data_IF_562587474955
#
_entry.id   IF_562587474955
#
_cell.length_a   1.000
_cell.length_b   1.000
_cell.length_c   1.000
_cell.angle_alpha   90.00
_cell.angle_beta   90.00
_cell.angle_gamma   90.00
#
_symmetry.space_group_name_H-M   'P 1'
#
loop_
_entity.id
_entity.type
_entity.pdbx_description
1 polymer ?
#
# COMPACT_ATOMS: atom_id res chain seq x y z
N UNK A 1 5.61 3.73 23.48
CA UNK A 1 3.81 3.82 23.08
C UNK A 1 3.76 5.37 21.98
N UNK A 2 4.26 5.11 20.94
CA UNK A 2 3.77 5.94 19.55
C UNK A 2 2.46 5.46 19.31
N UNK A 3 1.07 6.09 18.98
CA UNK A 3 1.03 7.20 18.70
C UNK A 3 1.12 7.96 19.85
N UNK A 4 0.29 8.45 21.33
CA UNK A 4 -0.58 8.41 22.12
C UNK A 4 0.71 9.64 22.89
N UNK A 5 1.98 9.37 23.04
CA UNK A 5 2.80 9.71 24.03
C UNK A 5 3.97 10.64 23.70
N UNK A 6 4.21 10.82 22.06
CA UNK A 6 4.93 11.62 21.28
C UNK A 6 4.37 12.63 21.23
N UNK A 7 4.49 13.93 21.70
CA UNK A 7 4.13 15.13 21.54
C UNK A 7 5.37 16.23 21.16
N UNK A 8 6.26 15.90 20.70
CA UNK A 8 7.47 17.02 19.50
C UNK A 8 6.54 17.58 18.74
N UNK A 9 7.13 18.64 18.19
CA UNK A 9 6.06 19.51 17.27
C UNK A 9 6.32 19.26 15.86
N UNK A 10 7.25 17.82 15.45
CA UNK A 10 7.47 16.73 14.30
C UNK A 10 6.37 15.85 14.17
N UNK A 11 5.45 15.67 15.30
CA UNK A 11 4.63 14.95 15.93
C UNK A 11 3.64 14.73 14.00
N UNK A 12 3.36 15.68 13.33
CA UNK A 12 2.17 15.18 11.92
C UNK A 12 3.50 14.98 10.94
N UNK A 13 4.43 15.02 10.85
CA UNK A 13 5.17 14.51 9.95
C UNK A 13 5.88 13.40 10.21
N UNK A 14 5.70 12.94 11.39
CA UNK A 14 6.41 11.81 11.99
C UNK A 14 5.12 10.58 11.58
N UNK A 15 4.13 11.14 12.25
CA UNK A 15 3.00 10.17 11.64
C UNK A 15 2.93 9.76 10.15
N UNK A 16 2.89 10.93 9.31
CA UNK A 16 2.72 11.19 7.95
C UNK A 16 4.08 9.85 7.53
N UNK A 17 5.65 9.94 7.84
CA UNK A 17 6.27 9.10 7.80
C UNK A 17 6.08 7.37 8.08
N UNK A 18 5.27 7.38 9.37
CA UNK A 18 4.57 5.91 9.11
C UNK A 18 3.62 5.44 8.61
N UNK A 19 2.78 6.41 8.75
CA UNK A 19 1.44 5.92 7.37
C UNK A 19 2.06 5.60 6.06
N UNK A 20 3.07 6.54 5.46
CA UNK A 20 3.94 5.90 4.14
C UNK A 20 4.68 4.58 4.11
N UNK A 21 5.37 4.76 5.48
CA UNK A 21 5.98 3.76 5.76
C UNK A 21 4.88 2.21 6.06
N UNK A 22 3.83 2.24 6.44
CA UNK A 22 3.11 1.09 6.34
C UNK A 22 2.63 0.66 4.76
N UNK A 23 2.49 2.28 4.28
CA UNK A 23 1.79 1.71 2.36
C UNK A 23 3.23 0.77 1.89
N UNK A 24 4.28 1.16 2.09
CA UNK A 24 5.34 0.71 1.44
C UNK A 24 5.51 -0.46 2.26
N UNK A 25 5.15 -1.04 2.95
CA UNK A 25 5.50 -2.50 3.67
C UNK A 25 4.50 -3.49 3.42
N UNK A 26 3.53 -2.94 3.00
CA UNK A 26 2.50 -3.52 2.57
C UNK A 26 2.88 -4.17 0.37
N UNK A 27 3.35 -3.14 -0.01
CA UNK A 27 3.31 -3.48 -1.64
C UNK A 27 4.97 -4.22 -1.45
N UNK A 28 5.95 -4.00 -0.37
CA UNK A 28 6.91 -4.89 -0.05
C UNK A 28 6.71 -6.28 0.01
N UNK A 29 5.84 -6.21 1.03
CA UNK A 29 5.70 -7.64 1.56
C UNK A 29 4.67 -8.66 0.61
N UNK A 30 3.45 -7.73 -0.37
CA UNK A 30 2.86 -8.18 -1.37
C UNK A 30 3.70 -8.85 -2.26
N UNK A 31 4.65 -7.87 -2.32
CA UNK A 31 5.64 -8.06 -3.62
C UNK A 31 6.36 -9.17 -3.64
N UNK A 32 7.22 -8.89 -2.06
CA UNK A 32 8.12 -9.93 -1.74
C UNK A 32 7.39 -11.66 -1.90
N UNK A 33 6.41 -11.87 -1.34
CA UNK A 33 5.48 -13.04 -1.21
C UNK A 33 5.56 -13.66 -3.20
N UNK A 34 4.60 -12.24 -4.09
CA UNK A 34 5.02 -12.78 -5.71
C UNK A 34 6.37 -13.50 -5.91
N UNK A 35 7.60 -12.05 -5.50
CA UNK A 35 8.67 -12.65 -6.52
C UNK A 35 9.57 -13.68 -5.46
N UNK A 36 9.49 -13.51 -4.39
CA UNK A 36 10.16 -14.40 -3.17
C UNK A 36 9.94 -15.85 -3.27
N UNK A 37 8.39 -15.95 -2.50
CA UNK A 37 7.93 -17.27 -2.47
C UNK A 37 7.18 -18.10 -3.97
N UNK A 38 6.72 -17.37 -5.22
CA UNK A 38 6.55 -17.63 -6.24
C UNK A 38 6.96 -17.96 -6.96
N UNK A 39 7.89 -17.54 -7.05
CA UNK A 39 9.40 -17.51 -8.45
C UNK A 39 9.01 -16.18 -9.41
N UNK A 40 8.11 -15.73 -9.43
CA UNK A 40 7.58 -14.20 -10.32
C UNK A 40 7.59 -12.78 -9.94
N UNK A 41 8.57 -12.41 -10.87
CA UNK A 41 9.19 -11.24 -11.04
C UNK A 41 8.32 -10.17 -11.76
N UNK A 42 7.59 -9.43 -11.04
CA UNK A 42 6.33 -8.43 -11.47
C UNK A 42 6.77 -6.86 -11.55
N UNK A 43 7.20 -6.04 -12.18
CA UNK A 43 6.98 -4.55 -12.14
C UNK A 43 5.59 -4.28 -12.09
N UNK A 44 4.69 -4.64 -11.89
CA UNK A 44 3.35 -3.82 -12.01
C UNK A 44 2.79 -3.53 -10.92
N UNK A 45 3.27 -3.82 -9.62
CA UNK A 45 2.41 -3.26 -8.52
C UNK A 45 2.14 -2.03 -8.11
N UNK A 46 2.98 -0.75 -8.76
CA UNK A 46 2.32 0.23 -8.96
C UNK A 46 1.43 0.34 -9.62
N UNK A 47 1.24 -0.10 -10.71
CA UNK A 47 -0.14 0.09 -11.91
C UNK A 47 -1.34 -0.39 -10.93
N UNK A 48 -1.55 -1.44 -10.12
CA UNK A 48 -2.47 -2.22 -9.53
C UNK A 48 -2.59 -1.17 -8.23
N UNK A 49 -1.74 -0.80 -7.63
CA UNK A 49 -1.99 0.61 -6.60
C UNK A 49 -2.82 1.19 -7.41
N UNK A 50 -2.42 1.95 -8.80
CA UNK A 50 -2.91 3.27 -9.12
C UNK A 50 -4.68 2.52 -9.85
N UNK A 51 -4.61 1.28 -10.21
CA UNK A 51 -5.76 1.00 -10.23
C UNK A 51 -7.18 0.90 -8.96
N UNK A 52 -6.45 0.62 -7.68
CA UNK A 52 -7.27 0.79 -6.82
C UNK A 52 -7.39 2.35 -6.33
N UNK A 53 -6.52 2.92 -6.06
CA UNK A 53 -7.05 4.40 -6.34
C UNK A 53 -7.31 5.39 -7.32
N UNK A 54 -7.39 5.01 -8.44
CA UNK A 54 -8.05 5.63 -9.49
C UNK A 54 -9.85 5.19 -9.56
N UNK A 55 -9.38 4.12 -9.19
CA UNK A 55 -11.44 3.23 -9.03
C UNK A 55 -11.60 4.06 -7.91
N UNK A 56 -11.37 4.20 -6.84
CA UNK A 56 -12.19 5.09 -5.64
C UNK A 56 -11.66 6.53 -5.66
N UNK A 57 -10.81 7.15 -6.26
CA UNK A 57 -10.54 8.31 -6.70
C UNK A 57 -11.87 8.74 -8.47
N UNK A 58 -12.12 7.85 -8.99
CA UNK A 58 -13.72 8.37 -9.97
C UNK A 58 -14.93 7.67 -9.53
N UNK A 59 -14.42 6.84 -8.43
CA UNK A 59 -16.23 6.84 -7.76
C UNK A 59 -16.94 7.29 -7.18
N UNK A 60 -15.90 8.35 -5.89
CA UNK A 60 -15.80 9.20 -5.29
C UNK A 60 -16.10 11.06 -6.02
N UNK A 61 -15.28 11.03 -6.98
CA UNK A 61 -15.83 12.16 -8.16
C UNK A 61 -16.59 12.27 -8.55
N UNK A 62 -17.29 11.04 -9.31
CA UNK A 62 -18.33 11.63 -10.26
C UNK A 62 -19.89 11.00 -9.27
N UNK A 63 -19.79 10.18 -8.43
CA UNK A 63 -20.92 9.76 -7.87
C UNK A 63 -21.29 10.46 -6.62
N UNK A 64 -22.51 11.21 -6.32
CA UNK A 64 -22.86 11.74 -5.35
C UNK A 64 -24.58 11.27 -4.64
N UNK A 65 -24.79 11.11 -3.99
CA UNK A 65 -26.05 11.37 -3.02
C UNK A 65 -26.90 12.83 -2.73
N UNK A 66 -27.76 12.75 -3.80
CA UNK A 66 -28.81 14.27 -3.19
C UNK A 66 -29.91 13.85 -2.28
N UNK A 67 -31.22 14.64 -1.71
CA UNK A 67 -32.24 13.96 -1.26
C UNK A 67 -32.90 14.84 -1.94
N UNK A 68 -32.69 15.73 -2.70
CA UNK A 68 -33.54 16.31 -4.24
C UNK A 68 -33.13 16.03 -5.10
N UNK A 69 -33.99 16.15 -5.97
CA UNK A 69 -34.12 16.15 -7.30
C UNK A 69 -33.06 17.29 -7.98
N UNK A 70 -31.66 17.32 -8.70
CA UNK A 70 -30.74 18.23 -9.14
C UNK A 70 -31.60 18.79 -10.69
N UNK A 71 -32.50 18.12 -11.55
CA UNK A 71 -33.04 18.07 -12.48
C UNK A 71 -32.14 18.89 -13.45
N UNK A 72 -30.97 18.93 -13.77
CA UNK A 72 -29.31 19.39 -14.15
C UNK A 72 -28.66 18.00 -14.95
N UNK A 73 -28.21 17.53 -13.44
CA UNK A 73 -27.49 16.19 -13.82
C UNK A 73 -28.11 14.71 -14.19
N UNK A 74 -27.38 14.35 -14.79
CA UNK A 74 -27.81 12.53 -14.72
C UNK A 74 -28.35 12.02 -13.95
N UNK A 75 -29.22 12.05 -13.22
CA UNK A 75 -29.98 11.76 -12.06
C UNK A 75 -30.89 9.86 -12.09
N UNK A 76 -30.54 9.43 -10.89
CA UNK A 76 -31.50 7.90 -10.35
C UNK A 76 -32.00 7.99 -9.17
N UNK A 77 -33.69 7.73 -9.04
CA UNK A 77 -33.81 7.59 -7.55
C UNK A 77 -33.55 6.57 -7.40
N UNK A 78 -33.06 6.79 -6.19
CA UNK A 78 -32.64 5.64 -5.09
C UNK A 78 -33.17 5.65 -3.90
N UNK A 79 -34.63 5.17 -3.68
CA UNK A 79 -35.44 5.22 -2.29
C UNK A 79 -35.57 6.81 -2.35
N UNK A 80 -35.57 6.76 -1.09
CA UNK A 80 -35.56 8.16 -0.59
C UNK A 80 -34.31 9.59 -1.21
N UNK A 81 -33.56 9.00 -1.61
CA UNK A 81 -32.88 9.97 -2.30
C UNK A 81 -32.28 9.44 -3.91
N UNK A 82 -31.70 10.16 -4.64
CA UNK A 82 -31.03 10.17 -6.20
C UNK A 82 -30.05 10.44 -6.19
N UNK A 83 -29.12 9.08 -6.85
CA UNK A 83 -28.10 8.85 -7.30
C UNK A 83 -27.93 10.22 -8.27
N UNK A 84 -26.88 11.17 -8.10
CA UNK A 84 -26.56 12.09 -8.87
C UNK A 84 -25.06 11.43 -9.91
N UNK A 85 -24.97 11.62 -11.28
CA UNK A 85 -23.60 11.23 -12.02
C UNK A 85 -23.20 12.40 -12.49
N UNK A 86 -22.02 13.15 -12.02
CA UNK A 86 -21.30 14.18 -12.72
C UNK A 86 -20.93 13.68 -13.83
N UNK A 87 -21.34 15.16 -14.60
CA UNK A 87 -20.49 14.69 -16.63
C UNK A 87 -18.89 15.20 -16.49
N UNK A 88 -17.89 14.15 -16.66
CA UNK A 88 -16.85 14.31 -17.17
C UNK A 88 -16.38 15.64 -17.93
N UNK A 89 -15.54 16.65 -17.31
CA UNK A 89 -15.51 17.97 -17.73
C UNK A 89 -13.71 18.37 -18.15
N UNK A 90 -13.35 17.88 -17.90
CA UNK A 90 -11.87 17.83 -17.77
C UNK A 90 -11.00 19.31 -16.61
N UNK A 91 -10.36 19.79 -17.62
CA UNK A 91 -9.39 20.87 -16.73
C UNK A 91 -9.33 22.07 -17.65
N UNK A 92 -10.43 22.83 -17.98
CA UNK A 92 -10.56 24.02 -18.71
C UNK A 92 -10.96 25.00 -17.82
N UNK A 93 -10.76 26.35 -18.11
CA UNK A 93 -11.30 27.45 -17.50
C UNK A 93 -12.65 27.99 -17.99
N UNK A 94 -13.17 27.61 -18.72
CA UNK A 94 -15.15 27.45 -18.87
C UNK A 94 -15.60 26.07 -18.20
N UNK A 95 -14.65 25.21 -17.87
CA UNK A 95 -15.75 24.18 -17.30
C UNK A 95 -15.62 23.99 -15.92
N UNK A 96 -15.14 24.64 -15.52
CA UNK A 96 -15.68 24.91 -13.79
C UNK A 96 -17.01 25.46 -13.18
N UNK A 97 -17.33 26.17 -13.92
CA UNK A 97 -18.45 26.96 -14.00
C UNK A 97 -19.52 25.97 -14.60
N UNK A 98 -19.18 24.81 -15.19
CA UNK A 98 -20.48 24.11 -16.03
C UNK A 98 -20.13 22.83 -15.30
N UNK A 99 -20.01 22.43 -14.36
CA UNK A 99 -20.44 21.52 -13.01
C UNK A 99 -21.91 21.49 -12.97
N UNK A 100 -22.48 20.83 -13.86
CA UNK A 100 -24.47 20.41 -13.32
C UNK A 100 -23.99 20.32 -11.43
N UNK A 101 -23.21 19.75 -11.00
CA UNK A 101 -23.85 19.58 -9.54
C UNK A 101 -23.54 21.31 -9.29
N UNK A 102 -22.30 21.78 -9.14
CA UNK A 102 -21.89 22.95 -8.74
C UNK A 102 -23.41 24.17 -8.63
N UNK A 103 -24.10 23.91 -10.18
CA UNK A 103 -25.02 24.71 -10.84
C UNK A 103 -26.16 24.27 -9.52
N UNK A 104 -26.11 22.93 -9.32
CA UNK A 104 -27.90 22.64 -8.83
C UNK A 104 -27.67 23.06 -7.15
N UNK A 105 -26.16 23.01 -6.76
CA UNK A 105 -26.16 23.71 -5.39
C UNK A 105 -26.35 25.23 -5.42
N UNK A 106 -25.57 25.88 -6.12
CA UNK A 106 -26.41 27.31 -6.33
C UNK A 106 -27.45 27.45 -6.18
N UNK A 107 -28.00 27.14 -7.07
CA UNK A 107 -30.12 27.29 -6.87
C UNK A 107 -31.24 26.42 -5.19
N UNK A 108 -29.79 25.82 -5.10
CA UNK A 108 -30.36 25.18 -3.65
C UNK A 108 -29.78 26.53 -2.41
N UNK A 109 -29.01 27.00 -2.64
CA UNK A 109 -28.51 27.91 -1.80
C UNK A 109 -28.27 27.59 -0.17
N UNK A 110 -27.49 26.41 -0.47
CA UNK A 110 -27.32 25.73 0.63
C UNK A 110 -28.58 25.12 1.80
N UNK A 111 -29.25 25.11 0.72
CA UNK A 111 -30.85 24.35 1.50
C UNK A 111 -30.61 22.72 1.64
N UNK A 112 -29.83 22.47 0.77
CA UNK A 112 -29.73 20.92 0.04
C UNK A 112 -28.17 20.55 0.62
N UNK A 113 -28.22 19.35 1.66
CA UNK A 113 -26.68 18.66 1.78
C UNK A 113 -26.39 17.70 0.91
N UNK A 114 -25.63 17.38 -0.31
CA UNK A 114 -25.19 16.70 -0.90
C UNK A 114 -24.16 15.97 -0.34
N UNK A 115 -23.95 14.48 -0.35
CA UNK A 115 -23.64 13.49 0.35
C UNK A 115 -22.42 12.83 -1.00
N UNK A 116 -20.77 13.06 -0.71
CA UNK A 116 -20.10 11.89 -1.39
C UNK A 116 -20.59 10.45 -1.58
N UNK A 117 -20.24 9.86 -2.68
CA UNK A 117 -20.11 8.57 -1.69
C UNK A 117 -19.62 7.72 -1.20
N UNK A 118 -20.03 6.43 -0.79
CA UNK A 118 -19.10 6.20 0.85
C UNK A 118 -17.62 6.18 0.25
N UNK A 119 -16.72 5.98 0.96
CA UNK A 119 -15.01 5.88 1.14
C UNK A 119 -15.01 4.44 0.66
N UNK A 120 -15.49 4.02 1.90
CA UNK A 120 -15.47 2.61 1.78
C UNK A 120 -15.65 1.51 0.79
N UNK A 121 -16.84 2.28 0.17
CA UNK A 121 -17.36 1.26 -0.79
C UNK A 121 -16.64 1.28 -2.26
N UNK A 122 -15.96 2.98 -2.19
CA UNK A 122 -14.79 2.88 -3.46
C UNK A 122 -13.57 1.93 -3.19
N UNK A 123 -13.12 2.11 -1.81
CA UNK A 123 -12.06 0.98 -1.87
C UNK A 123 -11.49 -0.27 -1.57
N UNK A 124 -13.30 -1.13 -1.15
CA UNK A 124 -13.42 -2.17 -1.88
C UNK A 124 -13.84 -2.24 -3.56
N UNK A 125 -14.51 -1.29 -3.69
CA UNK A 125 -14.40 -1.32 -6.04
C UNK A 125 -13.04 -1.43 -6.30
N UNK A 126 -12.31 -0.72 -5.71
CA UNK A 126 -10.95 -0.60 -6.15
C UNK A 126 -10.22 -1.73 -5.64
N UNK A 127 -10.19 -2.51 -4.99
CA UNK A 127 -9.43 -3.37 -4.57
C UNK A 127 -10.23 -4.53 -5.40
N UNK A 128 -11.43 -4.80 -5.70
CA UNK A 128 -11.99 -6.05 -6.75
C UNK A 128 -11.29 -5.59 -7.94
N UNK A 129 -11.38 -4.25 -8.69
CA UNK A 129 -10.95 -4.07 -9.50
C UNK A 129 -9.34 -4.47 -10.11
N UNK A 130 -8.46 -4.30 -8.99
CA UNK A 130 -6.87 -4.38 -9.26
C UNK A 130 -7.01 -6.57 -9.09
N UNK A 131 -8.20 -6.39 -8.27
CA UNK A 131 -8.26 -8.49 -8.30
C UNK A 131 -8.69 -8.91 -10.01
N UNK A 132 -9.49 -8.26 -10.67
CA UNK A 132 -9.71 -8.41 -11.96
C UNK A 132 -8.68 -8.45 -12.96
N UNK A 133 -8.04 -6.92 -12.68
CA UNK A 133 -7.21 -6.87 -13.83
C UNK A 133 -5.64 -7.79 -13.25
N UNK A 134 -5.95 -8.24 -12.28
CA UNK A 134 -4.90 -9.08 -11.61
C UNK A 134 -4.47 -10.62 -12.52
N UNK A 135 -6.13 -10.84 -12.78
CA UNK A 135 -7.08 -12.38 -13.17
C UNK A 135 -6.66 -11.89 -14.72
N UNK A 136 -7.41 -11.13 -15.26
CA UNK A 136 -7.25 -11.27 -16.90
C UNK A 136 -5.49 -11.13 -16.72
N UNK A 137 -4.49 -10.87 -16.73
CA UNK A 137 -2.95 -10.38 -16.64
C UNK A 137 -2.52 -12.07 -16.42
N UNK A 138 -2.72 -12.60 -14.96
CA UNK A 138 -2.80 -13.68 -14.77
C UNK A 138 -3.14 -14.45 -16.05
N UNK A 139 -3.94 -15.02 -16.25
CA UNK A 139 -4.58 -15.87 -17.13
C UNK A 139 -3.74 -15.55 -18.58
N UNK A 140 -3.52 -14.43 -19.12
CA UNK A 140 -3.11 -14.09 -20.62
C UNK A 140 -1.61 -14.17 -20.25
N UNK A 141 -0.72 -14.30 -19.37
CA UNK A 141 1.25 -13.97 -19.16
C UNK A 141 1.44 -14.83 -18.30
N UNK A 142 1.05 -15.86 -17.61
CA UNK A 142 1.76 -16.53 -16.81
C UNK A 142 1.90 -18.12 -17.29
N UNK A 143 1.74 -18.03 -18.42
CA UNK A 143 1.88 -19.40 -19.06
C UNK A 143 3.45 -18.74 -19.99
N UNK A 144 4.40 -17.64 -19.80
CA UNK A 144 4.94 -17.41 -20.00
C UNK A 144 5.93 -17.65 -19.05
N UNK A 145 7.40 -17.30 -19.07
CA UNK A 145 8.96 -18.13 -18.58
C UNK A 145 9.15 -16.40 -17.91
N UNK A 146 9.80 -16.26 -16.45
CA UNK A 146 9.43 -15.26 -15.51
C UNK A 146 10.20 -14.22 -16.17
N UNK A 147 11.23 -14.23 -16.76
CA UNK A 147 11.95 -13.13 -17.37
C UNK A 147 10.84 -12.10 -18.51
N UNK A 148 10.24 -12.91 -18.75
CA UNK A 148 8.69 -12.62 -19.76
C UNK A 148 7.62 -11.58 -18.81
N UNK A 149 7.45 -12.23 -18.13
CA UNK A 149 6.22 -11.49 -16.99
C UNK A 149 6.83 -10.10 -16.46
N UNK A 150 7.87 -10.13 -16.23
CA UNK A 150 8.54 -9.06 -15.47
C UNK A 150 8.53 -8.10 -16.85
N UNK A 151 9.13 -7.99 -17.65
CA UNK A 151 8.94 -7.32 -19.15
C UNK A 151 7.12 -6.95 -19.43
N UNK A 152 6.45 -8.04 -19.39
CA UNK A 152 5.03 -7.46 -19.62
C UNK A 152 4.25 -6.52 -18.53
N UNK A 153 4.78 -7.07 -17.22
CA UNK A 153 4.46 -5.50 -16.20
C UNK A 153 4.58 -4.77 -16.34
N UNK A 154 5.98 -4.37 -16.44
CA UNK A 154 6.34 -3.33 -17.09
C UNK A 154 5.44 -2.17 -17.78
N UNK A 155 5.60 -2.84 -18.81
CA UNK A 155 5.10 -1.96 -20.40
C UNK A 155 3.30 -2.16 -19.63
N UNK A 156 2.95 -2.86 -19.37
CA UNK A 156 1.40 -2.66 -18.50
C UNK A 156 1.51 -1.76 -17.43
N UNK A 157 2.13 -1.59 -16.80
CA UNK A 157 2.44 -0.13 -15.93
C UNK A 157 2.33 1.26 -16.62
N UNK A 158 3.36 1.12 -17.42
CA UNK A 158 3.71 2.04 -18.34
C UNK A 158 2.49 2.78 -19.26
N UNK A 159 1.67 2.10 -20.09
CA UNK A 159 0.48 1.78 -20.78
C UNK A 159 -0.44 2.73 -19.79
N UNK A 160 -0.78 1.84 -18.89
CA UNK A 160 -2.03 2.33 -18.27
C UNK A 160 -1.85 3.62 -17.23
N UNK A 161 -0.33 4.38 -17.46
CA UNK A 161 -0.17 5.39 -16.40
C UNK A 161 -0.04 6.08 -18.05
N UNK A 162 0.71 5.75 -19.69
CA UNK A 162 0.33 7.07 -20.40
C UNK A 162 -1.21 7.30 -20.66
N UNK A 163 -2.05 6.14 -20.53
CA UNK A 163 -3.43 6.04 -21.23
C UNK A 163 -4.65 7.35 -19.77
N UNK A 164 -3.84 7.30 -18.36
CA UNK A 164 -4.57 7.77 -17.26
C UNK A 164 -3.83 9.56 -18.11
N UNK A 165 -2.64 9.48 -18.27
CA UNK A 165 -2.06 10.84 -18.76
C UNK A 165 -2.31 11.73 -19.81
N UNK A 166 -2.92 10.61 -20.61
CA UNK A 166 -3.49 11.30 -21.56
C UNK A 166 -5.01 11.64 -22.19
N UNK A 167 -5.89 10.92 -20.94
CA UNK A 167 -7.56 11.17 -20.54
C UNK A 167 -7.26 11.95 -19.61
N UNK A 168 -7.73 13.84 -20.40
CA UNK A 168 -8.09 14.48 -20.08
C UNK A 168 -9.51 14.92 -19.11
N UNK A 169 -10.28 14.05 -20.07
CA UNK A 169 -12.08 14.71 -19.69
C UNK A 169 -12.00 13.53 -18.30
N UNK A 170 -11.88 12.40 -18.43
CA UNK A 170 -12.35 12.02 -17.36
C UNK A 170 -11.23 11.59 -16.04
N UNK A 171 -9.84 11.71 -16.43
CA UNK A 171 -8.84 11.39 -14.98
C UNK A 171 -7.88 12.85 -15.30
N UNK A 172 -8.66 13.54 -15.47
CA UNK A 172 -7.95 15.08 -15.53
C UNK A 172 -6.47 14.95 -15.93
N UNK A 173 -6.14 13.60 -16.52
CA UNK A 173 -5.13 13.74 -17.00
C UNK A 173 -3.52 14.18 -15.63
N UNK A 174 -2.43 15.26 -16.34
CA UNK A 174 -1.50 15.32 -14.75
C UNK A 174 -2.43 16.04 -14.15
N UNK A 175 -3.53 16.37 -14.22
CA UNK A 175 -3.70 17.63 -13.00
C UNK A 175 -3.98 16.25 -11.32
N UNK A 176 -4.51 15.54 -11.86
CA UNK A 176 -5.09 14.30 -10.96
C UNK A 176 -6.50 14.72 -10.62
N UNK A 177 -6.58 13.74 -9.66
CA UNK A 177 -7.97 13.59 -9.38
C UNK A 177 -7.87 13.48 -7.38
N UNK A 178 -8.91 14.92 -7.51
CA UNK A 178 -9.09 15.12 -5.63
C UNK A 178 -9.59 13.94 -5.27
N UNK A 179 -9.42 13.36 -3.98
CA UNK A 179 -10.40 12.41 -3.12
C UNK A 179 -10.90 13.09 -1.87
N UNK A 180 -11.62 12.70 -1.14
CA UNK A 180 -12.43 13.19 -0.21
C UNK A 180 -11.41 12.32 0.71
N UNK A 181 -11.44 13.03 1.79
CA UNK A 181 -10.21 12.38 3.10
C UNK A 181 -11.11 11.34 3.62
N UNK A 182 -10.31 10.15 3.72
CA UNK A 182 -10.83 8.73 5.08
C UNK A 182 -11.77 8.88 5.59
N UNK A 183 -12.07 10.09 6.48
CA UNK A 183 -12.99 10.21 7.83
C UNK A 183 -13.60 11.85 6.77
N UNK A 184 -14.26 12.00 5.96
CA UNK A 184 -14.63 13.49 5.36
C UNK A 184 -15.04 13.93 6.81
N UNK A 185 -16.07 13.59 7.41
CA UNK A 185 -17.15 13.76 8.76
C UNK A 185 -16.68 13.78 10.13
N UNK A 186 -15.23 13.57 10.09
CA UNK A 186 -15.04 13.26 11.46
C UNK A 186 -15.03 12.02 11.89
N UNK A 187 -14.40 11.68 12.96
CA UNK A 187 -15.05 10.27 13.46
C UNK A 187 -14.69 9.98 15.27
N UNK A 188 -16.17 10.19 16.07
CA UNK A 188 -15.51 10.24 17.33
C UNK A 188 -14.77 8.42 17.49
N UNK A 189 -13.72 8.83 18.36
CA UNK A 189 -13.15 7.61 19.06
C UNK A 189 -12.61 7.74 20.57
N UNK A 190 -13.42 7.23 21.49
CA UNK A 190 -13.22 6.73 22.75
C UNK A 190 -13.77 8.53 23.15
N UNK A 191 -14.52 8.98 22.81
CA UNK A 191 -15.47 10.29 23.64
C UNK A 191 -14.06 11.91 23.10
N UNK A 192 -13.10 11.21 21.83
CA UNK A 192 -12.71 11.97 21.35
C UNK A 192 -12.85 12.61 19.75
N UNK A 193 -13.10 13.72 19.47
CA UNK A 193 -14.05 13.89 18.15
C UNK A 193 -12.57 14.10 17.52
N UNK A 194 -12.14 13.57 16.32
CA UNK A 194 -11.19 13.38 15.35
C UNK A 194 -11.82 14.35 13.90
N UNK A 195 -11.07 15.12 13.46
CA UNK A 195 -11.21 16.05 11.93
C UNK A 195 -10.67 15.24 10.97
N UNK A 196 -11.53 15.95 10.08
CA UNK A 196 -10.73 15.21 8.64
C UNK A 196 -9.52 15.67 8.56
N UNK A 197 -8.35 16.59 9.40
CA UNK A 197 -7.39 16.85 9.26
C UNK A 197 -6.34 16.25 10.11
N UNK A 198 -7.01 15.25 11.06
CA UNK A 198 -5.96 14.28 11.73
C UNK A 198 -5.86 13.25 11.62
N UNK A 199 -4.65 13.12 11.78
CA UNK A 199 -3.50 11.87 11.06
C UNK A 199 -3.48 10.77 11.71
N UNK A 200 -3.71 10.66 13.40
CA UNK A 200 -4.43 9.50 13.84
C UNK A 200 -5.58 8.56 13.59
N UNK A 201 -6.48 8.71 12.86
CA UNK A 201 -7.59 8.00 12.55
C UNK A 201 -6.86 7.23 10.93
N UNK A 202 -6.54 7.62 10.21
CA UNK A 202 -5.67 7.50 9.11
C UNK A 202 -4.58 6.69 9.63
N UNK A 203 -3.51 6.81 10.29
CA UNK A 203 -2.57 6.22 11.29
C UNK A 203 -2.92 4.30 11.33
N UNK A 204 -3.97 4.75 11.81
CA UNK A 204 -4.72 3.30 12.71
C UNK A 204 -5.13 2.41 11.21
N UNK A 205 -5.95 2.74 10.56
CA UNK A 205 -6.58 2.35 9.47
C UNK A 205 -5.21 1.64 8.61
N UNK A 206 -4.52 2.25 8.20
CA UNK A 206 -2.92 2.20 7.79
C UNK A 206 -2.19 0.76 8.62
N UNK A 207 -2.13 0.91 9.47
CA UNK A 207 -1.42 0.10 10.74
C UNK A 207 -2.15 -1.15 10.37
N UNK A 208 -3.59 -1.46 10.82
CA UNK A 208 -4.38 -2.38 10.72
C UNK A 208 -4.60 -3.29 9.45
N UNK A 209 -4.49 -2.32 8.11
CA UNK A 209 -4.50 -2.72 7.26
C UNK A 209 -2.98 -3.63 6.73
N UNK A 210 -1.83 -2.99 7.37
CA UNK A 210 -0.88 -3.68 7.38
C UNK A 210 -0.62 -5.36 8.00
N UNK A 211 -1.17 -4.84 9.04
CA UNK A 211 -1.15 -6.19 9.69
C UNK A 211 -1.98 -7.24 9.40
N UNK A 212 -3.62 -6.62 8.99
CA UNK A 212 -4.07 -7.77 8.15
C UNK A 212 -3.51 -8.00 6.56
N UNK A 213 -3.05 -7.38 5.95
CA UNK A 213 -2.17 -8.25 5.14
C UNK A 213 -0.73 -8.69 5.28
N UNK A 214 -0.38 -8.83 6.25
CA UNK A 214 0.64 -9.58 6.81
C UNK A 214 -0.24 -10.53 7.25
N UNK A 215 -1.16 -10.32 8.05
CA UNK A 215 -1.86 -12.00 9.21
C UNK A 215 -2.45 -12.88 7.82
N UNK A 216 -3.29 -12.32 6.72
CA UNK A 216 -3.04 -13.36 5.63
C UNK A 216 -2.12 -13.74 4.60
N UNK A 217 -1.17 -12.95 4.16
CA UNK A 217 0.07 -13.43 3.62
C UNK A 217 1.10 -14.98 4.66
N UNK A 218 0.87 -14.36 6.04
CA UNK A 218 1.08 -15.66 6.94
C UNK A 218 0.37 -16.74 6.93
N UNK A 219 -1.21 -16.64 6.97
CA UNK A 219 -1.58 -17.77 6.65
C UNK A 219 -1.86 -18.41 5.49
N UNK A 220 -1.92 -17.71 4.49
CA UNK A 220 -1.88 -18.39 2.78
C UNK A 220 -0.12 -19.12 3.05
N UNK A 221 1.24 -18.45 3.65
CA UNK A 221 2.13 -19.29 3.55
C UNK A 221 2.73 -20.57 4.35
N UNK A 222 1.23 -20.25 5.63
CA UNK A 222 1.61 -21.96 6.34
C UNK A 222 0.40 -22.92 6.16
N UNK A 223 -0.66 -22.19 5.04
CA UNK A 223 -1.74 -23.39 4.38
C UNK A 223 -0.23 -24.12 3.53
N UNK A 224 -1.84 -25.37 2.74
CA UNK A 224 -1.20 -26.03 1.57
C UNK A 224 -1.00 -25.20 0.73
N UNK A 225 -1.71 -24.04 0.60
CA UNK A 225 -1.01 -23.41 -1.05
C UNK A 225 0.39 -22.72 -0.86
N UNK A 226 0.33 -22.29 0.32
CA UNK A 226 2.46 -21.95 0.59
C UNK A 226 2.74 -22.99 0.09
N UNK A 227 2.70 -24.62 0.44
CA UNK A 227 3.14 -25.45 0.37
C UNK A 227 3.69 -25.93 -1.52
N UNK A 228 2.31 -25.16 -2.09
CA UNK A 228 2.35 -25.68 -3.77
C UNK A 228 3.50 -24.40 -4.11
N UNK A 229 3.23 -23.21 -3.80
CA UNK A 229 3.92 -22.01 -3.92
C UNK A 229 5.56 -22.20 -3.74
N UNK A 230 5.70 -22.87 -2.81
CA UNK A 230 7.55 -22.84 -2.68
C UNK A 230 7.63 -23.99 -3.52
N UNK A 231 6.88 -25.17 -3.54
CA UNK A 231 7.44 -26.29 -4.62
C UNK A 231 7.42 -25.55 -6.03
N UNK A 232 6.49 -24.62 -6.34
CA UNK A 232 6.97 -23.97 -7.97
C UNK A 232 8.41 -22.87 -8.05
N UNK A 233 8.57 -22.52 -7.32
CA UNK A 233 9.91 -21.89 -6.95
C UNK A 233 10.63 -22.62 -7.27
N UNK A 234 10.82 -23.39 -6.64
CA UNK A 234 12.40 -25.01 -6.53
C UNK A 234 12.64 -25.53 -7.55
N UNK A 235 11.46 -25.91 -8.33
CA UNK A 235 11.46 -26.56 -9.36
C UNK A 235 10.06 -26.81 -10.15
N UNK A 236 9.87 -25.97 -11.43
CA UNK A 236 8.63 -25.83 -11.88
C UNK A 236 8.00 -27.38 -12.38
N UNK A 237 8.76 -28.02 -13.26
CA UNK A 237 8.89 -29.13 -14.25
C UNK A 237 8.41 -30.35 -13.14
N UNK A 238 9.52 -30.44 -11.77
CA UNK A 238 9.20 -31.63 -10.88
C UNK A 238 7.63 -31.44 -10.23
N UNK A 239 7.29 -30.44 -9.83
CA UNK A 239 6.46 -29.57 -9.39
C UNK A 239 4.77 -30.52 -10.23
N UNK A 240 5.05 -30.47 -11.60
CA UNK A 240 4.26 -30.93 -12.78
C UNK A 240 4.20 -31.73 -12.94
N UNK A 241 5.15 -32.53 -12.98
CA UNK A 241 5.14 -34.30 -12.80
C UNK A 241 4.36 -35.26 -11.43
N UNK A 242 4.39 -34.38 -10.57
CA UNK A 242 4.07 -34.79 -8.93
C UNK A 242 2.24 -34.26 -9.34
N UNK A 243 1.65 -33.88 -10.14
CA UNK A 243 0.45 -33.06 -10.65
C UNK A 243 0.07 -31.72 -10.18
N UNK A 244 1.05 -30.92 -9.59
CA UNK A 244 0.48 -29.78 -8.71
C UNK A 244 0.18 -28.61 -10.19
N UNK A 245 -0.94 -28.29 -10.71
CA UNK A 245 -1.25 -27.08 -11.62
C UNK A 245 -0.76 -25.50 -11.17
N UNK A 246 0.87 -26.32 -12.08
CA UNK A 246 1.80 -24.56 -11.74
C UNK A 246 0.62 -23.42 -12.48
N UNK A 247 -0.01 -23.20 -13.34
CA UNK A 247 -0.53 -21.99 -13.65
C UNK A 247 -2.22 -21.15 -12.84
N UNK A 248 -2.78 -22.27 -12.24
CA UNK A 248 -3.44 -22.04 -11.03
C UNK A 248 -2.73 -21.19 -10.00
N UNK A 249 -1.91 -22.07 -9.36
CA UNK A 249 -1.41 -21.48 -7.99
C UNK A 249 -0.67 -19.95 -8.99
N UNK A 250 -0.08 -19.93 -9.87
CA UNK A 250 0.46 -18.62 -10.74
C UNK A 250 -0.25 -17.63 -10.43
N UNK A 251 -1.20 -17.89 -11.29
CA UNK A 251 -2.63 -16.76 -10.89
C UNK A 251 -2.65 -16.25 -9.48
N UNK A 252 -3.17 -16.88 -8.79
CA UNK A 252 -3.54 -17.03 -7.66
C UNK A 252 -2.66 -16.17 -6.75
N UNK A 253 -1.54 -16.18 -6.57
CA UNK A 253 -0.71 -15.77 -6.33
C UNK A 253 -0.75 -14.29 -6.50
N UNK A 254 -0.27 -14.08 -7.98
CA UNK A 254 -0.60 -13.00 -8.61
C UNK A 254 -1.97 -12.08 -8.14
N UNK A 255 -3.22 -12.69 -8.51
CA UNK A 255 -4.41 -11.43 -7.84
C UNK A 255 -4.37 -11.30 -6.56
N UNK A 256 -3.75 -12.27 -5.41
CA UNK A 256 -4.12 -12.11 -4.33
C UNK A 256 -3.01 -10.52 -4.12
N UNK A 257 -1.54 -10.59 -4.58
CA UNK A 257 -0.51 -9.86 -4.15
C UNK A 257 -1.39 -8.36 -4.97
N UNK A 258 -1.79 -8.56 -6.14
CA UNK A 258 -2.33 -7.39 -6.82
C UNK A 258 -3.86 -6.70 -6.19
N UNK A 259 -4.34 -7.80 -5.46
CA UNK A 259 -5.53 -6.94 -4.97
C UNK A 259 -4.91 -5.95 -3.78
N UNK A 260 -4.27 -6.73 -2.74
CA UNK A 260 -3.04 -6.31 -1.93
C UNK A 260 -2.94 -4.38 -2.16
N UNK A 261 -2.08 -4.51 -3.66
CA UNK A 261 -1.39 -3.27 -3.73
C UNK A 261 -2.90 -2.54 -4.20
N UNK A 262 -3.73 -3.03 -4.67
CA UNK A 262 -4.91 -2.01 -5.22
C UNK A 262 -5.71 -1.48 -3.91
N UNK A 263 -5.72 -2.34 -2.76
CA UNK A 263 -6.46 -2.10 -1.68
C UNK A 263 -5.16 -0.88 -0.67
N UNK A 264 -4.39 -0.97 -0.54
CA UNK A 264 -3.19 -0.04 -0.19
C UNK A 264 -3.21 0.97 -1.10
N UNK A 265 -3.70 1.19 -2.27
CA UNK A 265 -3.45 2.49 -3.14
C UNK A 265 -5.11 3.04 -2.95
N UNK A 266 -5.97 2.56 -3.20
CA UNK A 266 -7.22 3.17 -2.67
C UNK A 266 -6.96 3.98 -1.21
N UNK A 267 -6.35 3.52 -0.38
CA UNK A 267 -6.64 3.84 1.44
C UNK A 267 -5.59 5.02 1.15
N UNK A 268 -4.50 4.60 0.72
CA UNK A 268 -3.32 5.80 0.62
C UNK A 268 -3.96 6.60 -0.45
N UNK A 269 -4.36 6.73 -1.93
CA UNK A 269 -5.40 8.29 -2.19
C UNK A 269 -6.24 8.71 -1.42
N UNK A 270 -6.73 8.17 -0.49
CA UNK A 270 -7.93 8.78 0.34
C UNK A 270 -7.28 9.73 1.62
N UNK A 271 -5.86 9.39 1.66
CA UNK A 271 -4.58 9.69 2.76
C UNK A 271 -4.55 11.02 2.49
N UNK A 272 -3.54 10.79 1.43
CA UNK A 272 -2.93 11.98 0.62
C UNK A 272 -4.08 13.09 -0.31
N UNK A 273 -5.60 12.72 -0.33
CA UNK A 273 -6.56 13.48 -0.95
C UNK A 273 -6.49 13.51 -2.63
N UNK A 274 -5.52 13.26 -3.23
CA UNK A 274 -5.22 13.52 -4.46
C UNK A 274 -4.48 12.04 -5.23
N UNK A 275 -4.48 11.67 -6.32
CA UNK A 275 -4.22 10.61 -7.60
C UNK A 275 -4.11 11.50 -8.59
N UNK A 276 -2.03 11.10 -9.01
CA UNK A 276 -1.64 11.57 -9.88
C UNK A 276 -1.18 10.68 -10.85
N UNK A 277 -0.88 10.51 -12.12
CA UNK A 277 -0.47 9.46 -13.14
C UNK A 277 1.10 9.66 -12.46
N UNK A 278 1.76 10.43 -11.79
CA UNK A 278 3.43 10.35 -11.27
C UNK A 278 3.24 9.27 -10.58
N UNK A 279 2.24 8.88 -9.39
CA UNK A 279 2.56 8.23 -8.92
C UNK A 279 2.73 6.65 -9.03
N UNK A 280 2.16 6.29 -10.05
CA UNK A 280 2.28 5.20 -10.74
C UNK A 280 3.47 4.77 -12.06
N UNK A 281 4.23 5.74 -11.23
CA UNK A 281 6.08 5.63 -12.47
C UNK A 281 6.31 4.55 -11.80
N UNK A 282 7.44 3.74 -13.42
CA UNK A 282 8.04 3.10 -12.77
C UNK A 282 9.06 3.16 -11.46
N UNK A 283 9.77 4.24 -11.48
CA UNK A 283 10.76 4.88 -10.46
C UNK A 283 10.30 4.37 -8.56
N UNK A 284 8.95 4.57 -9.00
CA UNK A 284 8.38 4.00 -7.22
C UNK A 284 8.02 2.49 -7.67
N UNK A 285 7.68 1.96 -8.63
CA UNK A 285 7.97 -0.19 -8.55
C UNK A 285 9.34 -0.03 -8.19
N UNK A 286 10.35 0.38 -8.53
CA UNK A 286 12.07 -0.08 -8.66
C UNK A 286 12.26 0.12 -7.37
N UNK A 287 11.42 1.51 -6.22
CA UNK A 287 12.17 2.11 -4.85
C UNK A 287 11.34 0.64 -4.21
N UNK A 288 10.00 0.34 -4.41
CA UNK A 288 9.36 -0.97 -3.88
C UNK A 288 9.78 -2.47 -3.59
N UNK A 289 10.60 -2.73 -4.80
CA UNK A 289 11.48 -3.43 -5.41
C UNK A 289 12.66 -3.59 -4.71
N UNK A 290 13.15 -2.72 -4.50
CA UNK A 290 14.55 -2.53 -4.10
C UNK A 290 14.67 -2.53 -2.51
N UNK A 291 13.18 -2.01 -1.86
CA UNK A 291 13.19 -2.29 -0.26
C UNK A 291 12.85 -3.33 0.31
N UNK A 292 12.57 -4.21 -0.75
CA UNK A 292 12.05 -5.98 -0.40
C UNK A 292 13.60 -6.59 -0.88
N UNK A 293 14.48 -6.31 -1.89
CA UNK A 293 15.81 -6.78 -1.89
C UNK A 293 16.40 -6.67 -0.60
N UNK A 294 17.03 -5.43 -0.27
CA UNK A 294 17.84 -4.80 0.72
C UNK A 294 17.12 -5.91 1.95
N UNK A 295 16.06 -5.83 2.29
CA UNK A 295 15.20 -6.74 3.56
C UNK A 295 16.13 -7.68 3.29
N UNK A 296 15.42 -8.65 2.20
CA UNK A 296 15.13 -10.10 2.20
C UNK A 296 13.96 -10.52 1.36
N UNK A 297 14.10 -10.59 0.00
CA UNK A 297 13.57 -10.93 -0.62
C UNK A 297 12.22 -12.06 -0.62
N UNK A 298 12.92 -13.16 0.17
CA UNK A 298 11.86 -14.64 0.72
C UNK A 298 11.27 -14.51 1.72
N UNK A 299 11.50 -13.46 2.70
CA UNK A 299 10.81 -12.90 3.63
C UNK A 299 9.67 -11.91 3.53
N UNK A 300 8.26 -12.03 3.74
CA UNK A 300 7.52 -10.81 3.34
C UNK A 300 7.62 -10.21 4.70
N UNK A 301 7.68 -10.36 5.51
CA UNK A 301 7.59 -9.80 7.35
C UNK A 301 9.04 -9.08 6.97
N UNK A 302 10.40 -9.62 6.86
CA UNK A 302 11.68 -8.65 6.62
C UNK A 302 11.39 -7.65 5.14
N UNK A 303 10.77 -7.87 4.58
CA UNK A 303 10.03 -6.98 3.37
C UNK A 303 9.39 -5.97 4.03
N UNK A 304 8.77 -6.03 5.05
CA UNK A 304 7.54 -5.31 5.44
C UNK A 304 8.25 -4.24 6.42
N UNK A 305 9.54 -4.93 7.45
CA UNK A 305 10.14 -3.76 8.08
C UNK A 305 10.95 -3.13 7.59
N UNK A 306 11.85 -4.04 6.28
CA UNK A 306 12.89 -3.27 5.52
C UNK A 306 12.06 -1.95 4.65
N UNK A 307 10.93 -1.97 4.43
CA UNK A 307 10.32 -0.83 4.18
C UNK A 307 10.10 0.14 4.37
N UNK A 308 10.12 0.13 6.07
CA UNK A 308 9.25 1.09 7.04
C UNK A 308 11.00 1.65 7.69
N UNK A 309 11.89 0.52 7.58
CA UNK A 309 13.20 1.34 8.33
C UNK A 309 13.83 2.16 6.31
N UNK A 310 13.86 1.65 5.53
CA UNK A 310 14.38 2.70 4.49
C UNK A 310 13.60 3.78 3.78
N UNK A 311 12.56 3.40 3.95
CA UNK A 311 11.38 4.86 3.69
C UNK A 311 11.43 5.94 5.29
N UNK A 312 11.67 5.66 6.36
CA UNK A 312 12.56 6.33 7.39
C UNK A 312 13.98 7.06 7.04
N UNK A 313 14.52 5.96 7.08
CA UNK A 313 16.17 6.24 6.41
C UNK A 313 15.77 7.32 5.05
N UNK A 314 14.91 7.17 4.43
CA UNK A 314 14.94 7.94 3.10
C UNK A 314 14.70 9.34 3.40
N UNK A 315 13.73 9.67 4.02
CA UNK A 315 13.22 10.21 5.07
C UNK A 315 13.99 11.34 5.57
N UNK A 316 14.90 10.87 6.70
CA UNK A 316 15.72 11.36 7.16
C UNK A 316 16.67 11.97 6.28
N UNK A 317 17.50 11.43 4.98
CA UNK A 317 18.19 12.11 4.54
C UNK A 317 17.40 12.79 3.10
N UNK A 318 16.60 13.47 3.70
CA UNK A 318 16.13 14.36 3.21
C UNK A 318 16.32 16.07 3.50
N UNK A 319 17.12 15.62 4.71
CA UNK A 319 17.77 17.07 5.56
C UNK A 319 19.05 17.83 4.19
N UNK A 320 18.88 18.59 3.70
CA UNK A 320 20.03 19.22 2.84
C UNK A 320 21.15 19.77 3.71
N UNK A 321 22.57 19.16 3.47
CA UNK A 321 23.36 20.30 4.61
C UNK A 321 24.35 20.75 3.87
N UNK A 322 24.77 21.78 4.66
CA UNK A 322 25.86 23.01 4.02
C UNK A 322 27.40 22.64 3.99
N UNK A 323 28.27 22.55 3.09
CA UNK A 323 29.67 22.02 3.66
C UNK A 323 30.36 23.25 3.20
N UNK A 324 30.65 24.45 4.01
CA UNK A 324 31.42 26.04 3.40
C UNK A 324 30.13 26.53 2.45
N UNK A 325 30.74 26.98 1.39
CA UNK A 325 29.62 27.35 0.39
C UNK A 325 28.96 26.46 -0.56
N UNK A 326 29.15 25.46 -0.54
CA UNK A 326 28.74 24.27 -1.32
C UNK A 326 27.35 23.51 -0.84
N UNK A 327 26.41 24.25 -1.21
CA UNK A 327 24.95 22.83 -0.83
C UNK A 327 24.21 21.85 -1.36
N UNK A 328 24.81 20.67 -0.51
CA UNK A 328 24.18 19.14 -1.14
C UNK A 328 23.30 19.05 -1.01
N UNK A 329 22.21 19.30 -2.49
CA UNK A 329 21.00 19.16 -2.00
C UNK A 329 20.57 17.54 -1.72
N UNK A 330 20.61 16.88 -0.43
CA UNK A 330 20.25 15.25 -0.72
C UNK A 330 18.79 14.71 -0.93
N UNK A 331 17.65 15.81 -1.27
CA UNK A 331 16.87 15.01 -1.88
C UNK A 331 17.27 14.21 -3.24
N UNK A 332 18.32 15.12 -3.98
CA UNK A 332 18.54 13.88 -5.45
C UNK A 332 19.95 13.11 -4.73
N UNK A 333 20.37 13.36 -4.29
CA UNK A 333 22.01 12.44 -3.50
C UNK A 333 21.08 11.07 -2.89
N UNK A 334 19.83 11.32 -2.19
CA UNK A 334 19.14 10.17 -1.65
C UNK A 334 19.15 9.02 -2.26
N UNK A 335 18.18 9.15 -3.90
CA UNK A 335 18.49 8.02 -4.58
C UNK A 335 19.58 7.61 -5.00
N UNK A 336 20.44 8.12 -5.25
CA UNK A 336 21.69 7.65 -5.70
C UNK A 336 22.91 6.93 -3.85
N UNK A 337 22.81 7.53 -2.77
CA UNK A 337 22.68 6.44 -1.67
C UNK A 337 22.23 5.30 -1.48
N UNK A 338 20.85 5.48 -1.58
CA UNK A 338 19.60 4.07 -1.92
C UNK A 338 20.28 3.08 -2.95
N UNK A 339 20.90 3.31 -4.09
CA UNK A 339 20.98 2.95 -5.46
C UNK A 339 22.49 1.95 -4.93
N UNK A 340 23.04 3.05 -4.34
CA UNK A 340 24.58 2.01 -3.18
C UNK A 340 24.33 1.38 -2.38
N UNK A 341 22.95 1.20 -1.94
CA UNK A 341 22.91 0.78 -0.62
C UNK A 341 22.73 -0.58 -0.89
N UNK A 342 21.51 -0.59 -2.01
CA UNK A 342 20.99 -1.87 -3.07
C UNK A 342 21.92 -2.67 -3.81
N UNK A 343 23.25 -1.94 -4.40
CA UNK A 343 24.12 -2.29 -5.34
C UNK A 343 25.36 -3.16 -3.74
N UNK A 344 25.35 -2.61 -2.93
CA UNK A 344 26.03 -3.56 -1.57
C UNK A 344 25.13 -4.59 -1.35
N UNK A 345 24.24 -4.78 -1.01
CA UNK A 345 23.11 -5.52 -0.35
C UNK A 345 23.54 -6.85 -1.68
N UNK A 346 23.17 -6.37 -3.01
CA UNK A 346 23.13 -7.37 -4.09
C UNK A 346 24.70 -8.17 -3.77
N UNK A 347 25.72 -7.49 -3.70
CA UNK A 347 27.00 -8.10 -3.60
C UNK A 347 27.62 -9.12 -2.65
N UNK A 348 26.51 -8.59 -1.12
CA UNK A 348 27.46 -9.15 0.11
C UNK A 348 26.24 -9.72 0.88
N UNK A 349 25.14 -9.71 0.52
CA UNK A 349 24.18 -10.11 0.94
C UNK A 349 22.78 -11.22 0.64
N UNK A 350 23.02 -12.17 -0.09
CA UNK A 350 22.20 -13.37 -0.93
C UNK A 350 21.05 -12.85 -0.40
N UNK A 351 20.68 -12.93 0.94
CA UNK A 351 19.17 -13.03 1.41
C UNK A 351 18.40 -12.01 2.13
N UNK A 352 19.35 -10.76 1.58
CA UNK A 352 19.09 -9.41 2.57
C UNK A 352 19.74 -9.27 3.87
N UNK A 353 19.50 -8.25 4.08
CA UNK A 353 19.88 -7.54 5.39
C UNK A 353 19.66 -8.12 6.62
N UNK A 354 18.06 -8.54 6.74
CA UNK A 354 17.41 -8.43 8.08
C UNK A 354 17.10 -10.24 8.55
N UNK A 355 17.38 -11.25 7.25
CA UNK A 355 16.85 -12.84 7.87
C UNK A 355 17.93 -13.19 8.85
N UNK A 356 19.29 -12.71 8.80
CA UNK A 356 20.88 -13.02 9.92
C UNK A 356 20.43 -12.54 10.57
N UNK A 357 19.66 -11.62 11.04
CA UNK A 357 19.49 -10.74 12.14
C UNK A 357 18.34 -11.62 12.29
N UNK A 358 17.09 -11.83 11.97
CA UNK A 358 15.88 -12.40 13.02
C UNK A 358 16.29 -13.80 12.91
N UNK A 359 16.97 -14.31 12.41
CA UNK A 359 17.81 -15.79 12.69
C UNK A 359 18.73 -16.04 13.84
N UNK A 360 19.45 -15.07 14.39
CA UNK A 360 20.30 -14.95 15.37
C UNK A 360 19.54 -14.46 16.68
N UNK A 361 18.57 -13.53 16.64
CA UNK A 361 17.84 -13.32 18.12
C UNK A 361 16.65 -14.81 18.16
N UNK A 362 16.31 -15.93 17.28
CA UNK A 362 15.16 -16.51 17.24
C UNK A 362 16.01 -17.74 17.87
N UNK A 363 17.27 -18.19 17.09
CA UNK A 363 18.05 -19.37 17.92
C UNK A 363 18.85 -18.84 18.87
N UNK A 364 19.35 -17.72 19.61
CA UNK A 364 19.65 -17.02 20.54
C UNK A 364 18.42 -17.23 22.24
N UNK A 365 17.13 -17.52 21.70
CA UNK A 365 15.81 -17.91 22.20
C UNK A 365 15.73 -19.62 22.88
N UNK A 366 15.87 -20.37 21.26
CA UNK A 366 15.70 -21.79 21.76
C UNK A 366 17.40 -22.07 22.36
N UNK A 367 18.18 -21.45 21.95
CA UNK A 367 19.47 -22.07 22.61
C UNK A 367 19.47 -21.95 24.35
N UNK A 368 18.79 -20.64 24.64
CA UNK A 368 18.14 -19.97 26.03
C UNK A 368 17.02 -21.14 26.76
N UNK A 369 16.00 -21.64 25.97
CA UNK A 369 15.27 -22.78 26.21
C UNK A 369 15.60 -23.81 26.31
N UNK A 370 16.93 -24.27 25.38
CA UNK A 370 17.35 -25.55 25.72
C UNK A 370 18.17 -25.78 27.25
N UNK A 371 19.13 -25.08 27.04
CA UNK A 371 19.77 -24.77 28.28
C UNK A 371 18.86 -24.67 29.74
N UNK A 372 17.68 -23.89 29.66
CA UNK A 372 16.65 -23.43 30.80
C UNK A 372 16.07 -25.54 31.55
N UNK A 373 15.57 -25.74 29.98
CA UNK A 373 15.41 -27.25 30.31
C UNK A 373 16.35 -28.30 30.50
N UNK A 374 18.01 -28.04 30.28
CA UNK A 374 19.04 -28.49 30.03
C UNK A 374 19.75 -28.58 32.21
N UNK A 375 19.59 -27.28 32.41
CA UNK A 375 19.63 -27.03 33.69
C UNK A 375 18.89 -27.20 35.03
N UNK A 376 17.16 -27.58 34.73
CA UNK A 376 16.09 -27.50 35.40
C UNK A 376 15.56 -26.32 36.08
N UNK A 377 16.16 -25.05 35.74
CA UNK A 377 16.02 -23.97 36.09
C UNK A 377 14.52 -23.57 35.65
N UNK A 378 13.49 -23.42 36.06
CA UNK A 378 12.23 -22.29 35.34
C UNK A 378 12.41 -21.10 35.20
N UNK A 379 12.02 -20.61 34.24
CA UNK A 379 12.16 -19.33 33.76
C UNK A 379 11.91 -18.27 34.73
N UNK A 380 12.20 -17.51 35.46
CA UNK A 380 12.31 -16.38 36.13
C UNK A 380 11.31 -15.14 35.49
N UNK A 381 10.07 -15.55 35.77
CA UNK A 381 9.02 -13.93 35.34
C UNK A 381 8.99 -13.20 36.55
N UNK A 382 10.05 -12.46 36.25
CA UNK A 382 10.53 -11.13 37.35
C UNK A 382 8.84 -10.31 37.54
N UNK A 383 8.32 -10.47 38.80
CA UNK A 383 7.09 -9.91 39.23
C UNK A 383 8.50 -9.38 40.97
N UNK A 384 8.14 -8.14 40.98
CA UNK A 384 8.75 -7.32 41.93
C UNK A 384 8.05 -7.92 43.90
N UNK A 385 8.89 -8.67 43.89
CA UNK A 385 8.63 -9.04 45.85
C UNK A 385 8.59 -7.86 46.53
N UNK A 386 7.92 -7.45 46.75
CA UNK A 386 7.88 -6.01 47.74
C UNK A 386 8.31 -7.13 49.40
N UNK A 387 9.44 -6.19 49.83
CA UNK A 387 10.20 -6.61 51.02
C UNK A 387 9.60 -6.19 51.96
N UNK A 388 9.79 -6.69 53.05
CA UNK A 388 9.45 -6.63 54.80
C UNK A 388 8.12 -7.30 55.24
N UNK A 389 8.97 -8.32 56.68
CA UNK A 389 10.08 -7.75 57.39
C UNK A 389 10.03 -8.41 58.25
N UNK A 390 10.67 -9.81 58.84
CA UNK A 390 10.64 -10.22 60.63
C UNK A 390 11.28 -8.91 61.58
N UNK A 391 10.84 -8.65 62.62
CA UNK A 391 10.59 -8.56 63.55
C UNK A 391 9.50 -8.10 64.42
#
# INVERSE_FOLDING_TARGET
>A
MFPFVYTAGNYDYIMHICIVGFFYAILASSWSMLAGSAGQFSFGHMAFMGLGAYTTALFCHYLFISPEPTGICTEFALGSNYLVIKNPIGVTSTTLAQDCLAQAMEKWDGAVAVTRMPVWLGIILGTLVGGIFGLLIGLLVLRLRAAYLALFTLGFSEILRATISAEIQITRGQAGIELPSLFENGITIAGHVFSKTDKIPPYFVMFFLLLGCLAILYWLSRSRFGLFVRALREDQDAAAALGVNITRYKIMVFVITSMMAALAGAVQAHYVTIITPNNLMILQMSLVVAMAVIAGVENFIAAAIGAILIEFTLEMLRISFTIGDVVIDMTLWRLVFFGLVLMLTLRFARNGLLPPLINYFTRAHVAAETVAKLTGREPDNGAPSTSGGHS
#
